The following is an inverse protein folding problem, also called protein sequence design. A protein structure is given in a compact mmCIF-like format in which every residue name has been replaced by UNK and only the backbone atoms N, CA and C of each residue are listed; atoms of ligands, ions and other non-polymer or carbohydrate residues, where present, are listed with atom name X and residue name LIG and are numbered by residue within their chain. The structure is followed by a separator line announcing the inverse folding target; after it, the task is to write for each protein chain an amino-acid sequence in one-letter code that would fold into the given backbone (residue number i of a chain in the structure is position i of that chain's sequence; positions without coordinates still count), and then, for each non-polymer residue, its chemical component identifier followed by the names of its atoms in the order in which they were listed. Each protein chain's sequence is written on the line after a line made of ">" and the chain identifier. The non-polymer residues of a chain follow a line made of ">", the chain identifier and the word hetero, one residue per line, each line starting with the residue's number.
data_IF_178266097781
#
_entry.id   IF_178266097781
#
_cell.length_a   1.000
_cell.length_b   1.000
_cell.length_c   1.000
_cell.angle_alpha   90.00
_cell.angle_beta   90.00
_cell.angle_gamma   90.00
#
_symmetry.space_group_name_H-M   'P 1'
#
loop_
_entity.id
_entity.type
_entity.pdbx_description
1 polymer ?
#
# COMPACT_ATOMS: atom_id res chain seq x y z
N UNK A 1 -20.27 -14.04 15.54
CA UNK A 1 -18.83 -14.20 15.39
C UNK A 1 -18.11 -14.05 14.44
N UNK A 2 -18.96 -14.09 12.99
CA UNK A 2 -18.63 -14.21 11.70
C UNK A 2 -18.30 -12.53 11.52
N UNK A 3 -18.88 -11.52 11.97
CA UNK A 3 -18.56 -10.08 11.54
C UNK A 3 -17.56 -9.79 12.58
N UNK A 4 -17.54 -10.20 13.81
CA UNK A 4 -16.39 -9.66 14.62
C UNK A 4 -14.69 -10.42 14.10
N UNK A 5 -15.14 -11.44 13.42
CA UNK A 5 -13.42 -11.73 13.14
C UNK A 5 -12.90 -10.88 11.71
N UNK A 6 -14.30 -10.63 11.39
CA UNK A 6 -14.34 -9.67 9.70
C UNK A 6 -13.29 -8.62 10.10
N UNK A 7 -13.91 -7.66 10.96
CA UNK A 7 -13.66 -6.95 11.38
C UNK A 7 -12.16 -6.60 12.15
N UNK A 8 -11.95 -7.78 12.96
CA UNK A 8 -10.49 -7.99 13.70
C UNK A 8 -9.81 -7.82 12.46
N UNK A 9 -9.73 -9.20 11.25
CA UNK A 9 -8.49 -9.17 10.47
C UNK A 9 -8.91 -8.00 9.39
N UNK A 10 -9.77 -7.15 9.12
CA UNK A 10 -9.71 -5.87 8.50
C UNK A 10 -8.43 -4.86 9.37
N UNK A 11 -9.30 -4.95 11.02
CA UNK A 11 -8.14 -4.09 11.29
C UNK A 11 -6.64 -4.56 11.36
N UNK A 12 -6.06 -5.79 11.46
CA UNK A 12 -4.88 -6.06 11.60
C UNK A 12 -4.15 -6.10 10.26
N UNK A 13 -4.89 -5.99 9.27
CA UNK A 13 -4.73 -5.93 8.07
C UNK A 13 -4.11 -4.46 7.34
N UNK A 14 -4.79 -3.58 8.38
CA UNK A 14 -4.70 -2.08 8.47
C UNK A 14 -3.60 -1.63 8.99
N UNK A 15 -3.41 -2.38 10.25
CA UNK A 15 -2.26 -2.17 10.93
C UNK A 15 -1.02 -2.69 10.23
N UNK A 16 -0.54 -3.71 9.19
CA UNK A 16 -0.18 -4.23 8.66
C UNK A 16 0.66 -2.95 7.27
N UNK A 17 -0.43 -2.70 6.69
CA UNK A 17 -0.49 -1.76 5.66
C UNK A 17 -0.05 -0.35 5.84
N UNK A 18 -0.66 0.15 7.22
CA UNK A 18 0.06 1.32 8.12
C UNK A 18 1.51 1.44 8.57
N UNK A 19 2.28 0.00 8.43
CA UNK A 19 3.42 0.22 9.01
C UNK A 19 4.18 -0.23 7.42
N UNK A 20 3.60 -0.75 6.54
CA UNK A 20 4.06 -0.38 4.90
C UNK A 20 4.27 0.87 4.62
N UNK A 21 2.99 2.03 5.15
CA UNK A 21 3.24 2.76 4.56
C UNK A 21 4.36 3.61 5.74
N UNK A 22 4.62 3.49 6.56
CA UNK A 22 5.83 4.32 7.71
C UNK A 22 7.16 3.76 6.86
N UNK A 23 7.38 2.64 6.76
CA UNK A 23 8.31 2.28 5.89
C UNK A 23 8.62 2.75 4.92
N UNK A 24 7.58 3.11 3.72
CA UNK A 24 7.70 3.85 2.86
C UNK A 24 7.87 5.16 2.89
N UNK A 25 7.63 6.16 3.83
CA UNK A 25 7.59 7.25 3.86
C UNK A 25 9.34 7.66 4.61
N UNK A 26 9.48 6.43 5.55
CA UNK A 26 11.02 6.65 5.57
C UNK A 26 12.26 6.26 4.85
N UNK A 27 12.14 5.80 4.08
CA UNK A 27 12.73 5.13 2.77
C UNK A 27 12.88 6.52 1.30
N UNK A 28 11.98 6.65 1.38
CA UNK A 28 11.32 7.74 0.44
C UNK A 28 11.94 8.64 1.13
N UNK A 29 11.99 9.92 2.71
CA UNK A 29 12.71 10.78 3.26
C UNK A 29 14.14 10.64 3.00
N UNK A 30 15.00 8.88 3.20
CA UNK A 30 16.01 9.51 2.99
C UNK A 30 16.77 9.32 0.97
N UNK A 31 15.66 9.04 0.56
CA UNK A 31 15.90 9.55 -0.77
C UNK A 31 16.09 11.02 -1.22
N UNK A 32 15.16 11.68 -0.65
CA UNK A 32 14.63 12.98 -0.96
C UNK A 32 15.62 14.05 -0.14
N UNK A 33 16.64 13.48 0.90
CA UNK A 33 17.25 14.62 2.00
C UNK A 33 18.70 14.44 1.19
N UNK A 34 19.00 15.79 1.09
CA UNK A 34 20.00 16.49 0.70
C UNK A 34 21.06 15.85 0.81
N UNK A 35 21.50 15.85 2.46
CA UNK A 35 22.25 15.40 3.49
C UNK A 35 23.19 14.06 3.74
N UNK A 36 22.27 13.06 2.49
CA UNK A 36 22.48 11.41 2.53
C UNK A 36 23.45 11.80 1.00
N UNK A 37 24.78 11.01 1.26
CA UNK A 37 25.63 10.72 0.06
C UNK A 37 25.24 9.06 -0.21
N UNK A 38 24.13 8.72 -0.97
CA UNK A 38 24.05 7.79 -1.01
C UNK A 38 24.42 7.15 -2.83
N UNK A 39 24.96 6.23 -2.98
CA UNK A 39 25.75 5.37 -3.93
C UNK A 39 24.54 5.55 -4.95
N UNK A 40 24.76 5.94 -6.29
CA UNK A 40 23.71 5.73 -6.88
C UNK A 40 22.99 4.73 -7.86
N UNK A 41 23.39 3.52 -6.88
CA UNK A 41 22.94 1.89 -7.17
C UNK A 41 22.17 1.94 -6.04
N UNK A 42 22.44 2.59 -4.80
CA UNK A 42 21.51 2.18 -3.48
C UNK A 42 20.55 3.32 -4.07
N UNK A 43 20.58 4.46 -4.38
CA UNK A 43 19.45 5.39 -4.89
C UNK A 43 18.50 4.75 -5.26
N UNK A 44 18.61 3.92 -6.89
CA UNK A 44 18.58 3.39 -7.76
C UNK A 44 17.33 2.16 -6.97
N UNK A 45 17.92 1.45 -6.14
CA UNK A 45 17.26 0.02 -5.52
C UNK A 45 16.17 0.70 -4.50
N UNK A 46 16.61 1.25 -3.77
CA UNK A 46 15.84 2.28 -2.70
C UNK A 46 14.17 2.67 -3.67
N UNK A 47 14.90 3.85 -4.80
CA UNK A 47 13.73 4.13 -5.38
C UNK A 47 12.62 3.26 -6.00
N UNK A 48 13.03 2.33 -6.75
CA UNK A 48 12.67 0.62 -7.26
C UNK A 48 11.09 0.62 -5.69
N UNK A 49 12.42 0.12 -4.57
CA UNK A 49 11.50 -0.99 -3.73
C UNK A 49 10.73 -0.05 -3.36
N UNK A 50 10.69 1.34 -3.09
CA UNK A 50 9.32 2.99 -2.79
C UNK A 50 8.77 3.00 -3.41
N UNK A 51 8.78 2.37 -4.83
CA UNK A 51 8.02 3.18 -6.09
C UNK A 51 6.91 1.80 -5.76
N UNK A 52 7.73 0.72 -6.09
CA UNK A 52 6.97 -0.69 -6.10
C UNK A 52 6.15 -0.98 -5.01
N UNK A 53 6.65 -0.90 -3.65
CA UNK A 53 6.09 -0.96 -2.95
C UNK A 53 4.61 0.08 -2.48
N UNK A 54 4.38 1.24 -3.05
CA UNK A 54 3.88 2.09 -2.74
C UNK A 54 2.46 1.57 -3.65
N UNK A 55 2.97 1.12 -4.71
CA UNK A 55 2.01 1.20 -5.78
C UNK A 55 1.10 -0.18 -5.43
N UNK A 56 1.98 -1.05 -5.02
CA UNK A 56 1.36 -2.61 -3.99
C UNK A 56 0.65 -2.18 -3.05
N UNK A 57 1.10 -1.44 -2.00
CA UNK A 57 0.41 -1.00 -1.16
C UNK A 57 -0.91 -0.29 -1.43
N UNK A 58 -0.99 0.88 -2.40
CA UNK A 58 -2.21 1.55 -2.94
C UNK A 58 -3.29 0.51 -3.68
N UNK A 59 -2.69 -0.31 -4.33
CA UNK A 59 -3.83 -1.64 -4.58
C UNK A 59 -4.47 -2.40 -3.46
N UNK A 60 -3.54 -2.58 -2.36
CA UNK A 60 -3.84 -3.19 -1.00
C UNK A 60 -5.03 -2.61 -0.79
N UNK A 61 -5.05 -1.10 0.17
CA UNK A 61 -5.68 -1.15 0.16
C UNK A 61 -7.07 -0.94 -0.68
N UNK A 62 -6.99 -0.39 -1.67
CA UNK A 62 -8.40 -0.21 -2.16
C UNK A 62 -9.45 -1.75 -2.43
N UNK A 63 -8.66 -2.94 -2.59
CA UNK A 63 -8.79 -4.35 -2.67
C UNK A 63 -9.59 -4.58 -1.17
N UNK A 64 -8.70 -4.24 -0.05
CA UNK A 64 -9.06 -4.26 1.60
C UNK A 64 -10.29 -3.22 1.88
N UNK A 65 -10.64 -1.79 1.03
CA UNK A 65 -11.71 -0.98 1.34
C UNK A 65 -12.96 -1.97 0.57
N UNK A 66 -12.84 -2.39 -0.54
CA UNK A 66 -13.68 -3.11 -1.57
C UNK A 66 -14.11 -4.47 -0.69
N UNK A 67 -13.46 -5.52 -0.27
CA UNK A 67 -13.91 -6.14 0.43
C UNK A 67 -14.42 -5.51 1.91
N UNK A 68 -14.40 -4.85 2.89
CA UNK A 68 -15.28 -3.94 3.44
C UNK A 68 -16.35 -3.85 3.04
N UNK A 69 -16.84 -3.02 2.14
CA UNK A 69 -17.76 -2.70 1.37
C UNK A 69 -18.53 -3.51 1.21
N UNK A 70 -17.87 -5.06 0.94
CA UNK A 70 -18.69 -6.07 0.51
C UNK A 70 -18.89 -6.99 1.65
N UNK A 71 -18.67 -6.81 2.86
CA UNK A 71 -18.79 -7.23 4.23
C UNK A 71 -18.03 -9.09 4.11
N UNK A 72 -16.87 -8.94 3.30
CA UNK A 72 -15.81 -10.18 3.30
C UNK A 72 -14.68 -9.94 4.32
N UNK A 73 -14.21 -10.81 4.21
CA UNK A 73 -12.95 -11.05 4.61
C UNK A 73 -12.08 -10.67 3.99
N UNK A 74 -10.62 -9.34 4.40
CA UNK A 74 -9.77 -9.12 4.32
C UNK A 74 -8.92 -9.95 3.26
N UNK A 75 -8.35 -9.61 1.88
CA UNK A 75 -7.52 -10.18 1.03
C UNK A 75 -5.78 -9.65 1.52
N UNK A 76 -5.26 -10.85 1.24
CA UNK A 76 -3.77 -9.89 1.41
C UNK A 76 -2.95 -10.62 -0.24
N UNK A 77 -2.68 -9.41 -0.97
CA UNK A 77 -2.82 -9.96 -2.33
C UNK A 77 -0.91 -10.78 -2.44
N UNK A 78 0.11 -10.57 -1.92
CA UNK A 78 1.12 -10.89 -1.82
C UNK A 78 0.92 -12.54 -1.41
N UNK A 79 -0.45 -12.66 -0.86
CA UNK A 79 -0.49 -14.61 -0.38
C UNK A 79 -1.65 -15.15 -1.69
N UNK A 80 -2.75 -13.82 -2.04
CA UNK A 80 -4.01 -14.36 -2.74
C UNK A 80 -3.91 -15.05 -3.60
N UNK A 81 -2.71 -15.00 -4.37
CA UNK A 81 -2.58 -15.52 -5.64
C UNK A 81 -2.03 -16.99 -5.28
N UNK A 82 -1.30 -16.82 -4.54
CA UNK A 82 -0.33 -18.18 -4.19
C UNK A 82 -1.79 -19.42 -3.38
N UNK A 83 -2.72 -19.04 -3.35
CA UNK A 83 -3.59 -19.66 -2.50
C UNK A 83 -5.10 -20.79 -2.97
N UNK A 84 -4.70 -20.36 -4.97
CA UNK A 84 -5.40 -20.99 -5.96
C UNK A 84 -4.67 -21.98 -6.92
N UNK A 85 -5.03 -23.21 -6.75
CA UNK A 85 -4.61 -23.97 -7.86
C UNK A 85 -4.60 -23.56 -9.65
N UNK A 86 -3.49 -23.53 -10.37
CA UNK A 86 -3.43 -23.06 -11.63
C UNK A 86 -4.71 -23.48 -12.75
N UNK A 87 -5.54 -24.53 -12.25
CA UNK A 87 -6.82 -24.27 -12.47
C UNK A 87 -8.35 -23.96 -12.31
N UNK A 88 -8.20 -23.11 -10.87
CA UNK A 88 -8.82 -22.73 -10.32
C UNK A 88 -9.56 -21.61 -10.97
N UNK A 89 -10.84 -20.53 -10.88
CA UNK A 89 -11.14 -19.64 -11.38
C UNK A 89 -10.74 -18.80 -10.21
N UNK A 90 -10.28 -17.65 -10.08
CA UNK A 90 -10.15 -16.60 -9.36
C UNK A 90 -11.53 -16.27 -8.82
N UNK A 91 -12.30 -16.00 -7.66
CA UNK A 91 -13.20 -15.82 -7.51
C UNK A 91 -14.31 -14.11 -7.43
N UNK A 92 -12.53 -13.54 -6.86
CA UNK A 92 -13.13 -12.04 -7.14
C UNK A 92 -12.11 -11.43 -8.62
N UNK A 93 -13.90 -10.85 -9.29
CA UNK A 93 -12.86 -10.40 -11.35
C UNK A 93 -12.14 -9.51 -11.24
N UNK A 94 -12.02 -8.82 -10.20
CA UNK A 94 -10.87 -7.58 -10.29
C UNK A 94 -9.57 -7.99 -10.34
N UNK A 95 -9.55 -9.23 -9.62
CA UNK A 95 -8.33 -10.13 -9.23
C UNK A 95 -8.15 -11.02 -10.13
N UNK A 96 -8.88 -11.51 -11.11
CA UNK A 96 -8.90 -12.53 -12.39
C UNK A 96 -8.18 -11.81 -13.61
N UNK A 97 -6.98 -12.37 -13.82
CA UNK A 97 -6.05 -11.93 -14.63
C UNK A 97 -6.45 -11.85 -16.36
N UNK A 98 -7.43 -12.91 -16.35
CA UNK A 98 -8.10 -13.02 -17.74
C UNK A 98 -9.22 -11.95 -17.63
N UNK A 99 -9.79 -11.43 -17.03
CA UNK A 99 -10.98 -10.43 -17.02
C UNK A 99 -10.40 -9.10 -16.85
N UNK A 100 -9.06 -8.70 -15.90
CA UNK A 100 -8.89 -7.72 -15.36
C UNK A 100 -7.32 -7.32 -15.67
N UNK A 101 -7.12 -5.71 -16.49
CA UNK A 101 -5.54 -5.46 -16.15
C UNK A 101 -5.00 -5.52 -15.40
N UNK A 102 -6.04 -4.80 -14.15
CA UNK A 102 -5.86 -4.53 -12.81
C UNK A 102 -4.52 -6.41 -12.58
N UNK A 103 -5.44 -6.69 -12.04
CA UNK A 103 -5.17 -8.27 -11.93
C UNK A 103 -3.53 -8.70 -12.49
N UNK A 104 -3.69 -8.75 -13.67
CA UNK A 104 -2.24 -8.61 -14.60
C UNK A 104 -1.01 -7.96 -13.97
N UNK A 105 -1.08 -6.36 -13.61
CA UNK A 105 -0.53 -5.37 -13.16
C UNK A 105 -0.06 -5.89 -11.13
N UNK A 106 -1.10 -6.78 -10.35
CA UNK A 106 -0.65 -6.99 -9.48
C UNK A 106 0.17 -8.29 -9.59
N UNK A 107 -0.38 -9.34 -10.63
CA UNK A 107 0.66 -10.36 -10.23
C UNK A 107 2.29 -10.34 -10.82
N UNK A 108 2.13 -9.37 -11.66
CA UNK A 108 3.60 -8.25 -12.11
C UNK A 108 4.42 -7.53 -10.32
N UNK A 109 3.82 -7.09 -10.13
CA UNK A 109 4.04 -6.37 -8.67
C UNK A 109 4.40 -7.76 -7.71
N UNK A 110 3.82 -8.41 -7.81
CA UNK A 110 3.90 -9.87 -6.72
C UNK A 110 5.13 -10.60 -6.90
N UNK A 111 5.68 -11.16 -8.51
CA UNK A 111 6.28 -11.75 -8.83
C UNK A 111 7.98 -10.88 -8.76
N UNK A 112 7.62 -9.80 -9.20
CA UNK A 112 8.89 -8.77 -9.35
C UNK A 112 9.41 -8.34 -8.01
N UNK A 113 8.77 -8.19 -6.47
CA UNK A 113 9.76 -8.00 -5.11
C UNK A 113 8.31 -8.12 -4.52
N UNK A 114 7.15 -8.00 -4.80
CA UNK A 114 6.32 -8.11 -3.93
C UNK A 114 6.04 -8.93 -2.34
N UNK A 115 6.16 -10.00 -2.84
CA UNK A 115 6.61 -11.30 -1.73
C UNK A 115 7.52 -10.62 -0.73
N UNK A 116 8.92 -10.28 -1.23
CA UNK A 116 10.16 -10.06 -0.02
C UNK A 116 9.83 -8.76 0.33
N UNK A 117 9.43 -7.27 -0.80
CA UNK A 117 9.36 -6.05 0.04
C UNK A 117 8.24 -5.13 0.52
N UNK A 118 7.56 -6.28 0.54
CA UNK A 118 5.85 -5.81 1.50
C UNK A 118 6.43 -6.09 2.67
N UNK A 119 6.73 -7.34 3.17
CA UNK A 119 7.28 -7.63 4.49
C UNK A 119 8.37 -7.30 4.98
N UNK A 120 9.14 -6.70 4.03
CA UNK A 120 10.31 -6.33 4.46
C UNK A 120 9.71 -4.57 5.24
N UNK A 121 8.99 -3.72 4.66
CA UNK A 121 8.49 -2.43 4.51
C UNK A 121 7.82 -2.51 5.77
N UNK A 122 6.62 -3.74 6.05
CA UNK A 122 5.82 -3.79 6.71
C UNK A 122 6.77 -4.05 8.40
N UNK A 123 8.02 -4.78 8.22
CA UNK A 123 8.89 -4.84 9.65
C UNK A 123 9.45 -3.42 9.86
N UNK A 124 9.92 -2.95 8.95
CA UNK A 124 10.59 -1.83 9.22
C UNK A 124 9.98 -0.67 9.96
N UNK A 125 8.62 -0.44 9.03
CA UNK A 125 7.86 0.42 9.90
C UNK A 125 7.14 0.42 11.06
N UNK A 126 7.03 -1.11 11.25
CA UNK A 126 6.98 -1.60 12.80
C UNK A 126 7.79 -1.43 13.88
N UNK A 127 9.05 -1.59 13.15
CA UNK A 127 10.18 -1.22 14.17
C UNK A 127 10.37 0.53 14.26
N UNK A 128 10.38 0.64 13.25
CA UNK A 128 9.82 2.35 13.94
C UNK A 128 8.51 2.92 14.63
N UNK A 129 7.43 2.52 14.42
CA UNK A 129 6.60 3.02 15.18
C UNK A 129 6.47 2.17 16.52
N UNK A 130 7.16 0.98 17.20
CA UNK A 130 7.70 0.75 18.13
C UNK A 130 8.99 1.82 19.32
N UNK A 131 9.76 2.19 18.13
CA UNK A 131 10.51 3.34 18.65
C UNK A 131 10.11 4.69 18.88
N UNK A 132 9.25 4.97 17.94
CA UNK A 132 8.43 6.22 18.32
C UNK A 132 7.13 6.44 18.38
N UNK A 133 6.72 5.42 19.16
CA UNK A 133 5.05 5.51 20.10
C UNK A 133 5.59 5.74 20.87
N UNK A 134 6.58 5.25 22.31
CA UNK A 134 6.86 5.58 23.43
C UNK A 134 7.26 7.27 23.07
N UNK A 135 8.30 8.05 21.94
CA UNK A 135 8.99 9.22 21.98
C UNK A 135 7.15 9.93 21.92
N UNK A 136 6.40 10.02 21.12
CA UNK A 136 4.84 10.71 20.99
C UNK A 136 4.03 10.61 22.03
N UNK A 137 3.84 9.70 22.80
CA UNK A 137 3.49 9.39 24.54
C UNK A 137 4.39 10.13 24.95
N UNK A 138 5.58 10.17 25.36
CA UNK A 138 6.28 11.33 26.29
C UNK A 138 5.86 12.46 25.90
N UNK A 139 5.86 13.19 24.37
CA UNK A 139 6.03 14.68 24.18
C UNK A 139 4.41 14.92 23.05
N UNK A 140 4.15 14.90 23.21
CA UNK A 140 2.47 15.53 22.90
C UNK A 140 2.55 16.74 21.42
N UNK A 141 3.63 17.46 21.90
CA UNK A 141 4.13 18.20 20.90
C UNK A 141 4.04 17.67 19.64
N UNK A 142 5.18 16.70 19.60
CA UNK A 142 5.36 16.38 18.61
C UNK A 142 3.73 14.96 17.53
N UNK A 143 3.05 15.17 18.13
CA UNK A 143 1.61 14.70 17.37
C UNK A 143 1.35 16.08 16.25
N UNK A 144 1.08 17.50 16.63
CA UNK A 144 1.22 18.27 16.31
C UNK A 144 2.00 18.43 15.27
N UNK A 145 3.46 18.06 15.51
CA UNK A 145 4.00 18.32 14.12
C UNK A 145 4.05 17.48 12.90
N UNK A 146 3.74 15.93 13.89
CA UNK A 146 3.30 14.81 12.38
C UNK A 146 2.24 15.26 12.09
N UNK A 147 0.86 15.77 12.28
CA UNK A 147 -0.24 16.19 12.01
C UNK A 147 -0.40 17.01 10.94
N UNK A 148 0.92 18.44 11.36
CA UNK A 148 1.25 19.28 10.41
C UNK A 148 1.86 18.59 9.34
N UNK A 149 2.82 17.88 9.11
CA UNK A 149 3.07 16.92 8.17
C UNK A 149 2.39 15.97 7.06
N UNK A 150 1.56 15.49 8.33
CA UNK A 150 0.16 15.05 7.48
C UNK A 150 -0.71 15.62 6.51
N UNK A 151 -1.12 16.84 7.15
CA UNK A 151 -1.77 17.94 6.26
C UNK A 151 -1.25 18.57 5.16
N UNK A 152 0.07 18.84 4.71
CA UNK A 152 0.91 19.12 4.03
C UNK A 152 1.03 18.38 2.59
N UNK A 153 1.42 17.04 3.37
CA UNK A 153 1.38 15.84 2.33
C UNK A 153 0.28 15.35 1.73
N UNK A 154 -0.30 14.80 2.26
CA UNK A 154 -1.68 14.18 2.19
C UNK A 154 -2.87 15.20 1.63
N UNK A 155 -3.66 15.93 1.39
CA UNK A 155 -4.03 16.63 0.53
C UNK A 155 -3.72 17.20 -0.52
N UNK A 156 -2.33 17.00 -1.16
CA UNK A 156 -1.62 17.20 -2.53
C UNK A 156 -1.62 15.70 -3.14
N UNK A 157 -1.33 14.85 -2.40
CA UNK A 157 -1.76 13.26 -2.72
C UNK A 157 -2.79 12.96 -2.84
N UNK A 158 -3.91 12.97 -2.20
CA UNK A 158 -5.50 12.96 -2.74
C UNK A 158 -6.06 13.76 -3.95
N UNK A 159 -5.36 14.81 -3.76
CA UNK A 159 -5.75 15.83 -5.21
C UNK A 159 -5.12 14.84 -6.75
N UNK A 160 -3.73 14.48 -6.34
CA UNK A 160 -3.31 14.00 -7.61
C UNK A 160 -4.02 12.63 -8.21
N UNK A 161 -4.42 11.73 -6.70
CA UNK A 161 -5.38 10.64 -6.46
C UNK A 161 -6.32 10.77 -7.40
N UNK A 162 -7.30 11.95 -6.93
CA UNK A 162 -8.82 12.33 -7.81
C UNK A 162 -8.48 12.74 -9.41
N UNK A 163 -7.50 13.27 -9.31
CA UNK A 163 -6.95 13.86 -10.97
C UNK A 163 -6.91 12.47 -11.70
N UNK A 164 -6.30 11.86 -11.40
CA UNK A 164 -5.95 10.03 -12.04
C UNK A 164 -7.30 9.07 -11.83
N UNK A 165 -7.91 9.27 -11.19
CA UNK A 165 -9.19 8.90 -11.34
C UNK A 165 -9.78 9.53 -12.29
N UNK A 166 -10.13 10.61 -12.29
CA UNK A 166 -11.03 11.43 -13.25
C UNK A 166 -10.40 10.96 -14.63
N UNK A 167 -9.41 11.21 -14.78
CA UNK A 167 -8.51 10.91 -16.11
C UNK A 167 -8.70 9.75 -16.87
N UNK A 168 -8.80 8.50 -15.82
CA UNK A 168 -8.93 7.39 -16.27
C UNK A 168 -9.93 7.03 -16.76
N UNK A 169 -11.29 7.71 -15.40
CA UNK A 169 -12.51 7.59 -16.25
C UNK A 169 -13.19 8.08 -17.42
N UNK A 170 -12.50 9.58 -17.39
CA UNK A 170 -13.24 10.05 -19.15
C UNK A 170 -12.24 9.22 -20.08
N UNK A 171 -10.92 8.65 -20.25
CA UNK A 171 -10.37 7.90 -21.03
C UNK A 171 -10.83 6.51 -21.34
N UNK A 172 -11.50 5.87 -20.46
CA UNK A 172 -12.62 4.69 -20.66
C UNK A 172 -13.77 5.32 -21.05
N UNK A 173 -14.30 5.96 -21.22
CA UNK A 173 -15.96 6.64 -21.20
C UNK A 173 -15.28 7.05 -23.16
N UNK A 174 -14.48 7.77 -23.17
CA UNK A 174 -13.98 8.03 -23.97
C UNK A 174 -13.85 6.91 -25.32
N UNK A 175 -13.38 6.25 -24.78
CA UNK A 175 -13.41 5.07 -25.72
C UNK A 175 -14.36 3.80 -25.76
N UNK A 176 -15.57 4.28 -25.33
CA UNK A 176 -16.81 3.58 -25.78
C UNK A 176 -17.51 4.21 -26.51
N UNK A 177 -17.21 5.37 -27.27
CA UNK A 177 -17.76 6.41 -28.13
C UNK A 177 -16.98 5.68 -29.12
#
# INVERSE_FOLDING_TARGET
>A
MQYLKGAVAHIFLLIVNFCVLLGIMMSAQILASPSTDLPILNALLLGYMVVHTSILLSIQLGVQVSELLKKKLPILLITYYFSYDDHESIPEPILDPIRSKIAVLIILLIISGGVVLYPIFAIVGMLLLWVRLPIIVLNPAQVITYFTIFLNLVPPLLLITVAIIVVSIIMIEFKRQ
#
